data_IF_840831163843
#
_entry.id   IF_840831163843
#
_cell.length_a   1.000
_cell.length_b   1.000
_cell.length_c   1.000
_cell.angle_alpha   90.00
_cell.angle_beta   90.00
_cell.angle_gamma   90.00
#
_symmetry.space_group_name_H-M   'P 1'
#
loop_
_entity.id
_entity.type
_entity.pdbx_description
1 polymer ?
#
# COMPACT_ATOMS: atom_id res chain seq x y z
N UNK A 1 3.00 -19.75 7.68
CA UNK A 1 2.24 -19.13 9.40
C UNK A 1 1.77 -18.08 9.68
N UNK A 2 0.64 -17.98 10.33
CA UNK A 2 -0.28 -16.71 10.55
C UNK A 2 0.83 -15.57 11.73
N UNK A 3 1.21 -14.59 11.49
CA UNK A 3 1.99 -13.73 11.88
C UNK A 3 1.48 -13.11 13.42
N UNK A 4 0.29 -13.99 13.55
CA UNK A 4 0.12 -14.26 15.16
C UNK A 4 0.31 -15.03 15.75
N UNK A 5 0.83 -15.89 15.45
CA UNK A 5 1.36 -17.34 15.87
C UNK A 5 3.33 -17.08 16.15
N UNK A 6 3.51 -16.01 15.81
CA UNK A 6 5.00 -15.51 16.54
C UNK A 6 5.08 -15.21 17.15
N UNK A 7 5.41 -16.04 18.44
CA UNK A 7 5.71 -15.57 19.87
C UNK A 7 6.60 -14.52 19.66
N UNK A 8 7.21 -13.22 19.87
CA UNK A 8 7.25 -11.97 20.51
C UNK A 8 7.76 -12.13 22.01
N UNK A 9 8.91 -12.63 22.16
CA UNK A 9 9.21 -12.57 23.83
C UNK A 9 9.93 -11.03 24.29
N UNK A 10 9.41 -10.78 25.44
CA UNK A 10 10.03 -9.83 25.83
C UNK A 10 11.20 -10.14 26.96
N UNK A 11 12.10 -9.14 27.11
CA UNK A 11 13.40 -9.62 27.93
C UNK A 11 12.97 -9.80 29.42
N UNK A 12 12.07 -8.98 29.86
CA UNK A 12 11.07 -9.49 31.29
C UNK A 12 10.44 -10.96 31.10
N UNK A 13 9.76 -11.34 30.22
CA UNK A 13 8.83 -12.60 29.85
C UNK A 13 10.43 -13.44 29.71
N UNK A 14 11.24 -13.23 29.29
CA UNK A 14 12.23 -14.14 29.41
C UNK A 14 12.72 -14.69 30.39
N UNK A 15 13.61 -13.61 30.89
CA UNK A 15 13.97 -13.74 32.17
C UNK A 15 12.45 -14.41 33.37
N UNK A 16 11.22 -13.93 33.23
CA UNK A 16 10.55 -14.67 34.04
C UNK A 16 10.15 -16.42 33.86
N UNK A 17 11.04 -16.79 32.92
CA UNK A 17 11.41 -18.15 31.95
C UNK A 17 12.51 -18.75 32.40
N UNK A 18 13.49 -18.23 32.80
CA UNK A 18 14.91 -18.51 33.36
C UNK A 18 16.22 -18.15 32.61
N UNK A 19 15.52 -17.40 31.38
CA UNK A 19 16.78 -16.43 30.53
C UNK A 19 16.89 -15.28 30.81
N UNK A 20 17.88 -15.13 31.57
CA UNK A 20 18.93 -14.28 32.41
C UNK A 20 19.57 -13.27 31.05
N UNK A 21 19.83 -12.03 31.30
CA UNK A 21 20.30 -11.48 30.38
C UNK A 21 21.81 -11.98 29.55
N UNK A 22 22.60 -12.46 30.43
CA UNK A 22 23.74 -13.45 29.80
C UNK A 22 23.53 -14.66 28.75
N UNK A 23 22.42 -15.40 29.76
CA UNK A 23 22.06 -16.46 28.52
C UNK A 23 20.99 -15.89 27.14
N UNK A 24 20.90 -14.48 27.19
CA UNK A 24 19.90 -13.95 26.15
C UNK A 24 20.89 -13.94 25.30
N UNK A 25 22.07 -13.12 25.67
CA UNK A 25 23.09 -12.53 24.95
C UNK A 25 24.14 -13.50 24.35
N UNK A 26 24.34 -14.76 24.99
CA UNK A 26 24.90 -16.10 24.45
C UNK A 26 23.76 -16.65 23.09
N UNK A 27 22.51 -16.64 23.44
CA UNK A 27 21.12 -17.10 22.09
C UNK A 27 21.49 -16.27 21.35
N UNK A 28 21.71 -14.60 21.37
CA UNK A 28 21.86 -13.88 20.17
C UNK A 28 22.85 -13.94 19.49
N UNK A 29 24.47 -14.26 20.26
CA UNK A 29 25.28 -14.34 19.85
C UNK A 29 25.32 -15.47 18.43
N UNK A 30 24.53 -16.76 19.04
CA UNK A 30 24.74 -18.01 18.75
C UNK A 30 24.08 -17.99 17.30
N UNK A 31 23.41 -16.88 17.00
CA UNK A 31 22.47 -16.31 16.31
C UNK A 31 20.42 -17.53 16.60
N UNK A 32 21.04 -18.03 17.59
CA UNK A 32 19.24 -18.96 17.69
C UNK A 32 18.15 -17.53 18.33
N UNK A 33 18.52 -16.33 18.50
CA UNK A 33 17.40 -15.57 18.64
C UNK A 33 17.52 -14.25 18.06
N UNK A 34 16.54 -13.37 17.39
CA UNK A 34 16.64 -12.44 16.70
C UNK A 34 16.47 -11.21 17.55
N UNK A 35 17.13 -9.99 17.51
CA UNK A 35 16.20 -8.92 18.34
C UNK A 35 15.52 -7.97 17.32
N UNK A 36 14.12 -8.41 17.50
CA UNK A 36 13.31 -7.76 16.47
C UNK A 36 12.74 -6.38 17.13
N UNK A 37 12.72 -5.53 18.35
CA UNK A 37 12.91 -4.46 18.67
C UNK A 37 13.91 -3.93 19.85
N UNK A 38 13.80 -3.30 20.52
CA UNK A 38 14.67 -2.83 21.87
C UNK A 38 13.65 -3.55 22.80
N UNK A 39 14.19 -5.11 23.70
CA UNK A 39 13.83 -5.29 24.68
C UNK A 39 13.07 -6.86 24.24
N UNK A 40 12.69 -6.64 22.76
CA UNK A 40 11.86 -7.78 22.51
C UNK A 40 12.76 -8.83 21.33
N UNK A 41 12.61 -10.44 21.22
CA UNK A 41 13.54 -11.10 20.72
C UNK A 41 12.19 -12.08 20.04
N UNK A 42 12.53 -12.91 18.96
CA UNK A 42 12.09 -13.75 18.63
C UNK A 42 13.22 -15.20 17.74
N UNK A 43 12.59 -15.96 17.60
CA UNK A 43 13.74 -17.28 17.47
C UNK A 43 13.51 -16.99 16.14
N UNK A 44 14.73 -17.27 15.75
CA UNK A 44 15.70 -17.01 14.04
C UNK A 44 14.75 -17.82 13.29
N UNK A 45 14.73 -19.47 13.26
CA UNK A 45 13.82 -20.20 12.55
C UNK A 45 12.54 -19.67 12.05
N UNK A 46 11.84 -19.29 12.94
CA UNK A 46 10.34 -18.59 12.77
C UNK A 46 10.45 -17.13 12.48
N UNK A 47 11.43 -16.54 12.52
CA UNK A 47 11.67 -15.06 12.29
C UNK A 47 12.09 -15.08 10.13
N UNK A 48 13.09 -15.94 10.22
CA UNK A 48 13.62 -16.22 8.54
C UNK A 48 12.47 -16.80 7.97
N UNK A 49 11.64 -17.24 8.37
CA UNK A 49 10.31 -18.00 7.75
C UNK A 49 9.54 -16.35 6.90
N UNK A 50 9.63 -15.49 8.27
CA UNK A 50 8.43 -14.37 7.60
C UNK A 50 8.96 -13.28 6.10
N UNK A 51 7.66 -12.93 5.80
CA UNK A 51 7.64 -11.90 4.77
C UNK A 51 8.12 -10.22 5.46
N UNK A 52 8.15 -9.39 4.51
CA UNK A 52 9.08 -8.10 5.23
C UNK A 52 7.53 -7.73 6.02
N UNK A 53 6.26 -7.72 5.67
CA UNK A 53 5.41 -7.30 6.35
C UNK A 53 4.74 -8.36 7.87
N UNK A 54 5.22 -9.60 7.59
CA UNK A 54 4.90 -10.02 8.93
C UNK A 54 6.23 -9.88 9.86
N UNK A 55 7.15 -9.85 9.34
CA UNK A 55 8.70 -9.40 9.98
C UNK A 55 8.22 -7.64 10.94
N UNK A 56 7.59 -6.53 10.17
CA UNK A 56 7.28 -5.49 10.38
C UNK A 56 5.88 -5.82 11.74
N UNK A 57 4.84 -6.07 11.11
CA UNK A 57 4.20 -6.88 11.95
C UNK A 57 4.38 -7.48 14.06
N UNK A 58 5.92 -8.20 14.02
CA UNK A 58 6.31 -8.65 14.97
C UNK A 58 7.03 -7.38 15.60
N UNK A 59 7.38 -6.89 14.51
CA UNK A 59 8.54 -5.79 15.43
C UNK A 59 7.60 -4.57 16.15
N UNK A 60 6.16 -4.43 15.48
CA UNK A 60 5.34 -3.97 15.87
C UNK A 60 5.42 -3.90 17.67
N UNK A 61 4.62 -4.83 17.70
CA UNK A 61 3.97 -6.00 18.69
C UNK A 61 5.22 -6.01 19.69
N UNK A 62 6.52 -5.99 19.41
CA UNK A 62 7.55 -6.05 20.10
C UNK A 62 7.92 -4.60 20.94
N UNK A 63 7.48 -3.92 19.89
CA UNK A 63 7.85 -2.28 20.41
C UNK A 63 6.86 -1.94 21.44
N UNK A 64 5.20 -2.36 20.88
CA UNK A 64 4.13 -2.31 22.14
C UNK A 64 4.21 -2.80 23.76
N UNK A 65 4.73 -4.38 23.16
CA UNK A 65 5.40 -4.93 24.60
C UNK A 65 6.13 -4.56 25.39
N UNK A 66 7.01 -3.63 24.81
CA UNK A 66 8.03 -3.48 25.88
C UNK A 66 8.25 -1.71 26.62
N UNK A 67 6.62 -1.06 26.22
CA UNK A 67 6.52 0.23 26.44
C UNK A 67 5.75 0.03 27.92
N UNK A 68 6.00 0.95 28.53
CA UNK A 68 4.52 1.42 29.79
C UNK A 68 3.61 2.05 28.57
N UNK A 69 2.38 1.85 28.94
CA UNK A 69 0.86 2.89 28.52
C UNK A 69 0.48 2.28 27.20
N UNK A 70 -0.40 3.21 26.52
CA UNK A 70 -0.80 3.00 25.20
C UNK A 70 -0.19 3.83 24.59
N UNK A 71 -0.01 2.67 23.16
CA UNK A 71 0.16 3.36 21.83
C UNK A 71 -0.57 3.54 20.54
N UNK A 72 -1.22 4.62 20.82
CA UNK A 72 -2.19 4.90 19.09
C UNK A 72 -1.09 4.61 18.30
N UNK A 73 -1.08 3.37 18.11
CA UNK A 73 -0.46 3.53 16.16
C UNK A 73 -1.07 4.01 15.43
N UNK A 74 -0.81 4.58 14.25
CA UNK A 74 -1.38 5.75 12.87
C UNK A 74 -0.81 5.55 11.66
N UNK A 75 -0.87 6.27 10.96
CA UNK A 75 -0.68 6.60 9.39
C UNK A 75 -0.21 5.49 8.75
N UNK A 76 1.37 5.19 8.33
CA UNK A 76 1.85 4.05 7.35
C UNK A 76 1.61 3.23 8.28
N UNK A 77 2.07 3.24 9.33
CA UNK A 77 1.90 1.56 10.38
C UNK A 77 1.00 1.19 10.63
N UNK A 78 -0.41 2.24 10.86
CA UNK A 78 -1.69 1.59 11.01
C UNK A 78 -1.95 0.97 9.50
N UNK A 79 -1.73 1.40 8.50
CA UNK A 79 -2.55 1.02 7.30
C UNK A 79 -1.50 -0.15 6.83
N UNK A 80 -0.63 -0.64 7.56
CA UNK A 80 0.26 -1.89 7.40
C UNK A 80 -0.79 -3.04 8.31
N UNK A 81 -1.36 -2.66 9.26
CA UNK A 81 -1.82 -2.86 10.31
C UNK A 81 -3.14 -3.54 9.76
N UNK A 82 -3.75 -2.38 9.57
CA UNK A 82 -5.16 -2.42 8.65
C UNK A 82 -5.21 -3.71 7.54
N UNK A 83 -3.96 -4.07 6.73
CA UNK A 83 -4.08 -4.86 5.93
C UNK A 83 -4.18 -3.68 4.45
N UNK A 84 -4.00 -2.71 4.41
CA UNK A 84 -3.49 -1.95 3.36
C UNK A 84 -2.25 -2.19 2.67
N UNK A 85 -2.29 -1.79 1.37
CA UNK A 85 -1.17 -2.34 0.23
C UNK A 85 -0.12 -0.72 0.62
N UNK A 86 1.05 -1.42 1.05
CA UNK A 86 2.33 -0.95 1.27
C UNK A 86 3.07 -0.69 0.09
N UNK A 87 3.18 0.54 -0.16
CA UNK A 87 3.51 1.64 -1.58
C UNK A 87 4.56 2.34 -1.41
N UNK A 88 5.93 1.82 -1.69
CA UNK A 88 7.13 3.08 -1.24
C UNK A 88 8.20 2.59 0.07
N UNK A 89 7.53 1.25 0.06
CA UNK A 89 8.35 0.43 1.14
C UNK A 89 7.80 0.36 3.09
N UNK A 90 8.09 -0.49 3.57
CA UNK A 90 7.56 -0.42 4.64
C UNK A 90 8.08 0.61 5.86
N UNK A 91 7.07 1.13 6.59
CA UNK A 91 7.81 2.77 7.57
C UNK A 91 8.95 2.22 8.30
N UNK A 92 10.30 2.62 8.57
CA UNK A 92 11.35 2.11 9.61
C UNK A 92 11.16 2.87 10.66
N UNK A 93 9.91 3.00 11.45
CA UNK A 93 9.74 3.52 12.78
C UNK A 93 8.05 3.38 12.80
N UNK A 94 8.26 3.06 13.90
CA UNK A 94 6.44 3.08 14.04
C UNK A 94 5.54 4.12 14.08
N UNK A 95 4.80 4.30 13.76
CA UNK A 95 3.91 5.61 13.40
C UNK A 95 3.28 5.48 14.37
N UNK A 96 2.79 6.67 15.38
CA UNK A 96 2.16 7.39 16.85
C UNK A 96 1.39 8.25 16.97
N UNK A 97 0.30 8.21 16.75
CA UNK A 97 -0.62 9.86 16.77
C UNK A 97 -0.56 10.08 18.45
N UNK A 98 -0.25 11.23 18.71
CA UNK A 98 -0.10 12.07 20.44
C UNK A 98 -1.07 12.88 20.20
N UNK A 99 -2.27 13.29 21.18
CA UNK A 99 -3.00 14.43 21.63
C UNK A 99 -2.44 15.52 22.38
N UNK A 100 -0.75 15.07 23.51
CA UNK A 100 -0.35 16.16 24.26
C UNK A 100 0.62 17.11 23.08
N UNK A 101 0.46 18.38 23.78
CA UNK A 101 1.31 19.14 23.48
C UNK A 101 2.45 19.14 23.86
N UNK A 102 2.92 18.69 24.41
CA UNK A 102 4.29 18.38 25.18
C UNK A 102 5.38 17.83 24.73
N UNK A 103 6.41 18.64 24.23
CA UNK A 103 7.46 17.82 22.94
C UNK A 103 8.07 16.51 23.57
N UNK A 104 7.23 15.65 22.80
CA UNK A 104 7.31 14.06 22.81
C UNK A 104 8.76 14.50 21.49
N UNK A 105 9.62 14.02 22.26
CA UNK A 105 10.59 13.32 20.96
C UNK A 105 10.58 12.49 20.33
N UNK A 106 10.64 11.92 19.37
CA UNK A 106 10.87 10.87 18.36
C UNK A 106 11.89 10.43 18.97
N UNK A 107 11.67 8.85 19.37
CA UNK A 107 12.28 7.83 19.97
C UNK A 107 12.97 6.78 18.63
N UNK A 108 13.97 5.85 18.99
CA UNK A 108 14.70 5.89 17.89
C UNK A 108 13.68 4.48 17.29
N UNK A 109 12.77 4.03 17.67
CA UNK A 109 11.63 3.45 17.12
C UNK A 109 10.25 3.70 16.55
N UNK A 110 9.78 4.96 17.23
CA UNK A 110 8.96 5.62 16.74
C UNK A 110 9.23 6.79 16.74
N UNK A 111 8.01 6.99 15.42
CA UNK A 111 7.66 8.27 14.59
C UNK A 111 6.18 8.99 15.35
N UNK A 112 6.74 9.96 16.33
CA UNK A 112 5.25 10.61 16.91
C UNK A 112 4.73 11.73 16.21
N UNK A 113 3.42 11.41 15.64
CA UNK A 113 2.64 12.68 14.91
C UNK A 113 1.77 13.20 15.85
N UNK A 114 1.53 14.86 15.72
CA UNK A 114 0.96 15.36 16.52
C UNK A 114 -0.48 15.42 16.15
N UNK A 115 -1.74 15.73 16.91
CA UNK A 115 -2.98 15.89 15.88
C UNK A 115 -3.81 16.49 17.24
N UNK A 116 -4.33 17.70 17.07
CA UNK A 116 -5.57 18.43 17.61
C UNK A 116 -6.67 17.87 17.47
N UNK A 117 -7.01 17.40 16.63
CA UNK A 117 -8.63 16.51 16.31
C UNK A 117 -8.03 15.35 16.84
N UNK A 118 -9.30 14.80 18.21
CA UNK A 118 -9.21 13.58 18.68
C UNK A 118 -9.30 12.52 17.48
N UNK A 119 -8.86 11.04 18.08
CA UNK A 119 -9.26 10.24 17.70
C UNK A 119 -9.84 8.90 18.39
N UNK A 120 -11.14 8.47 17.71
CA UNK A 120 -10.90 7.74 18.56
C UNK A 120 -10.64 6.55 18.49
N UNK A 121 -9.81 5.47 19.44
CA UNK A 121 -8.46 4.11 18.94
C UNK A 121 -9.88 3.09 18.50
N UNK A 122 -9.11 2.40 17.92
CA UNK A 122 -9.97 0.57 17.48
C UNK A 122 -8.49 -0.17 17.97
N UNK A 123 -9.78 -1.03 18.64
CA UNK A 123 -8.92 -2.57 18.77
C UNK A 123 -8.27 -3.42 17.75
N UNK A 124 -7.05 -3.85 17.25
CA UNK A 124 -6.85 -4.81 16.35
C UNK A 124 -6.05 -5.75 16.89
N UNK A 125 -6.04 -6.79 17.46
CA UNK A 125 -5.48 -7.92 18.47
C UNK A 125 -4.76 -7.52 19.64
N UNK A 126 -3.23 -7.64 19.30
CA UNK A 126 -2.65 -6.53 20.33
C UNK A 126 -2.94 -4.99 20.02
N UNK A 127 -3.01 -4.09 19.12
CA UNK A 127 -2.52 -2.94 19.00
C UNK A 127 -4.04 -2.24 18.91
N UNK A 128 -3.52 -0.86 19.40
CA UNK A 128 -4.31 0.64 19.44
C UNK A 128 -3.87 1.40 18.38
N UNK A 129 -4.90 1.46 17.46
CA UNK A 129 -4.60 2.02 16.13
C UNK A 129 -5.99 3.03 15.75
N UNK A 130 -5.24 3.71 14.70
CA UNK A 130 -5.88 4.96 14.48
C UNK A 130 -7.55 4.01 13.77
N UNK A 131 -8.68 4.20 12.90
CA UNK A 131 -9.71 4.18 12.49
C UNK A 131 -9.36 4.14 11.19
N UNK A 132 -9.61 3.15 10.67
CA UNK A 132 -9.21 2.67 8.74
C UNK A 132 -9.69 4.31 8.33
N UNK A 133 -10.46 4.54 8.66
CA UNK A 133 -11.08 6.01 7.90
C UNK A 133 -9.89 7.55 8.15
N UNK A 134 -9.73 7.37 9.17
CA UNK A 134 -8.42 8.40 9.91
C UNK A 134 -7.45 7.96 9.48
N UNK A 135 -6.51 6.96 9.50
CA UNK A 135 -5.59 6.02 8.66
C UNK A 135 -5.26 6.74 7.41
N UNK A 136 -6.23 6.40 6.46
CA UNK A 136 -6.49 6.70 5.06
C UNK A 136 -6.18 8.24 5.18
N UNK A 137 -6.82 9.15 5.61
CA UNK A 137 -6.92 10.45 6.10
C UNK A 137 -5.47 10.99 6.73
N UNK A 138 -4.86 10.23 7.49
CA UNK A 138 -3.61 10.93 8.24
C UNK A 138 -2.27 10.46 6.99
N UNK A 139 -2.48 9.30 5.59
CA UNK A 139 -2.00 9.05 4.64
C UNK A 139 -2.12 9.83 3.65
N UNK A 140 -2.86 10.15 3.49
CA UNK A 140 -3.14 11.40 2.07
C UNK A 140 -2.73 12.62 2.61
N UNK A 141 -3.02 12.87 4.25
CA UNK A 141 -2.32 14.42 4.53
C UNK A 141 -1.01 14.30 4.59
N UNK A 142 -0.13 13.26 4.84
CA UNK A 142 1.39 13.09 4.82
C UNK A 142 2.45 12.93 3.59
N UNK A 143 1.72 12.22 3.00
CA UNK A 143 2.78 11.31 2.08
C UNK A 143 2.21 11.29 0.60
N UNK A 144 2.64 11.36 -0.40
CA UNK A 144 2.42 11.64 -2.41
C UNK A 144 1.24 10.98 -2.41
N UNK A 145 0.84 11.34 -4.29
CA UNK A 145 -0.65 10.47 -4.18
C UNK A 145 0.14 9.07 -4.44
N UNK A 146 1.28 9.23 -5.35
CA UNK A 146 1.50 7.43 -4.99
C UNK A 146 1.47 6.67 -4.20
N UNK A 147 1.47 7.18 -3.14
CA UNK A 147 1.36 6.29 -1.43
C UNK A 147 -0.24 5.93 -0.93
N UNK A 148 -1.08 7.36 -1.14
CA UNK A 148 -2.22 7.46 -0.51
C UNK A 148 -3.34 6.70 -1.31
N UNK A 149 -2.99 6.97 -2.81
CA UNK A 149 -4.23 6.59 -3.63
C UNK A 149 -4.54 5.10 -3.78
N UNK A 150 -2.95 3.94 -3.89
CA UNK A 150 -3.34 3.01 -3.75
C UNK A 150 -3.89 2.26 -2.72
N UNK A 151 -3.86 2.99 -1.48
CA UNK A 151 -4.18 2.73 -0.09
C UNK A 151 -5.65 3.02 -0.25
N UNK A 152 -6.60 4.07 -0.58
CA UNK A 152 -7.77 4.67 -0.62
C UNK A 152 -8.30 3.61 -1.77
N UNK A 153 -7.90 3.10 -3.41
CA UNK A 153 -8.08 2.75 -4.49
C UNK A 153 -8.86 0.88 -3.82
N UNK A 154 -7.66 0.52 -2.83
CA UNK A 154 -7.64 -0.98 -2.07
C UNK A 154 -8.79 -1.08 -1.64
N UNK A 155 -9.05 -0.18 -0.07
CA UNK A 155 -10.37 -0.18 0.39
C UNK A 155 -11.42 -0.02 -0.05
N UNK A 156 -11.36 1.06 -1.33
CA UNK A 156 -12.83 1.59 -1.58
C UNK A 156 -13.11 -0.27 -2.83
N UNK A 157 -12.09 -0.76 -3.16
CA UNK A 157 -12.99 -1.83 -4.12
C UNK A 157 -12.58 -2.74 -3.10
N UNK A 158 -12.07 -3.30 -2.15
CA UNK A 158 -12.64 -4.09 -1.34
C UNK A 158 -14.02 -3.86 -0.42
N UNK A 159 -14.20 -2.62 -0.46
CA UNK A 159 -15.43 -1.73 0.50
C UNK A 159 -15.64 -2.03 1.78
N UNK A 160 -14.57 -1.36 1.95
CA UNK A 160 -14.18 -1.87 3.98
C UNK A 160 -14.36 -0.31 4.25
N UNK A 161 -14.37 0.96 3.37
CA UNK A 161 -14.99 2.15 3.79
C UNK A 161 -15.47 2.71 2.46
N UNK A 162 -15.67 4.06 2.85
CA UNK A 162 -16.52 5.26 1.67
C UNK A 162 -15.34 6.34 1.60
N UNK A 163 -15.54 6.76 0.12
CA UNK A 163 -15.23 8.33 0.16
C UNK A 163 -15.62 9.26 1.11
N UNK A 164 -16.81 9.52 1.44
CA UNK A 164 -17.19 10.17 2.31
C UNK A 164 -17.08 10.22 3.51
N UNK A 165 -16.93 8.73 3.75
CA UNK A 165 -16.02 8.46 5.12
C UNK A 165 -14.75 8.96 5.73
N UNK A 166 -14.19 8.65 4.62
CA UNK A 166 -12.77 9.30 4.81
C UNK A 166 -12.91 10.86 4.66
N UNK A 167 -13.54 11.51 4.15
CA UNK A 167 -13.75 12.87 4.10
C UNK A 167 -14.22 13.52 4.98
N UNK A 168 -14.82 13.05 5.95
CA UNK A 168 -15.47 13.05 7.03
C UNK A 168 -14.17 13.43 8.00
N UNK A 169 -13.13 12.74 8.36
CA UNK A 169 -11.96 12.43 8.74
C UNK A 169 -10.84 13.68 8.00
N UNK A 170 -11.61 14.15 7.01
CA UNK A 170 -10.45 15.22 6.55
C UNK A 170 -10.94 16.91 7.10
N UNK A 171 -12.29 17.24 7.20
CA UNK A 171 -13.39 18.18 7.38
C UNK A 171 -12.21 19.13 8.28
N UNK A 172 -12.17 18.15 9.39
CA UNK A 172 -11.71 18.99 10.76
C UNK A 172 -10.24 19.58 10.47
N UNK A 173 -9.60 19.05 9.42
CA UNK A 173 -8.43 19.46 8.99
C UNK A 173 -8.29 19.82 7.87
N UNK A 174 -8.86 20.50 7.23
CA UNK A 174 -8.83 21.25 6.09
C UNK A 174 -8.00 22.20 5.81
N UNK A 175 -7.68 22.75 6.92
CA UNK A 175 -6.59 24.02 7.04
C UNK A 175 -5.06 23.20 7.04
N UNK A 176 -5.25 22.28 7.57
CA UNK A 176 -3.85 21.62 7.98
C UNK A 176 -3.04 21.51 6.76
N UNK A 177 -1.27 21.37 6.75
CA UNK A 177 -0.09 21.17 6.05
C UNK A 177 -0.89 20.08 5.01
N UNK A 178 -0.71 19.50 3.70
CA UNK A 178 -0.97 18.56 2.74
C UNK A 178 -2.48 18.74 2.93
N UNK A 179 -3.51 19.53 3.13
CA UNK A 179 -5.03 18.97 2.71
C UNK A 179 -5.14 19.33 1.22
N UNK A 180 -4.64 20.23 0.24
CA UNK A 180 -4.75 20.39 -0.80
C UNK A 180 -4.39 18.88 -1.71
N UNK A 181 -3.27 18.41 -1.24
CA UNK A 181 -2.99 16.49 -1.59
C UNK A 181 -3.92 15.78 -1.41
N UNK A 182 -4.80 15.44 -0.05
CA UNK A 182 -5.45 15.01 0.17
C UNK A 182 -6.57 15.12 -0.35
N UNK A 183 -6.86 16.13 -0.60
CA UNK A 183 -8.49 16.44 -1.43
C UNK A 183 -8.42 15.94 -2.81
N UNK A 184 -7.47 16.40 -3.37
CA UNK A 184 -6.58 15.53 -4.76
C UNK A 184 -6.64 13.88 -4.83
N UNK A 185 -6.00 13.30 -4.00
CA UNK A 185 -5.75 12.06 -3.23
C UNK A 185 -7.44 11.21 -3.47
N UNK A 186 -8.65 11.92 -2.47
CA UNK A 186 -9.69 11.54 -2.63
C UNK A 186 -10.64 12.05 -4.10
N UNK A 187 -10.16 13.04 -4.77
CA UNK A 187 -10.52 13.15 -6.32
C UNK A 187 -9.97 12.29 -7.64
N UNK A 188 -8.94 11.91 -6.67
CA UNK A 188 -8.07 10.64 -7.96
C UNK A 188 -8.58 9.03 -7.57
N UNK A 189 -9.24 9.07 -6.27
CA UNK A 189 -9.63 7.35 -5.54
C UNK A 189 -10.96 6.79 -6.45
N UNK A 190 -10.39 5.45 -6.63
CA UNK A 190 -12.00 4.76 -7.04
C UNK A 190 -11.84 3.46 -6.70
N UNK A 191 -12.64 2.68 -6.72
CA UNK A 191 -13.01 1.44 -6.47
C UNK A 191 -12.49 0.80 -7.84
N UNK A 192 -12.69 1.37 -8.88
CA UNK A 192 -12.27 0.46 -9.97
C UNK A 192 -10.95 -0.15 -10.19
N UNK A 193 -9.80 0.11 -9.55
CA UNK A 193 -8.30 -0.27 -9.22
C UNK A 193 -8.34 -1.47 -8.96
N UNK A 194 -8.00 -2.44 -9.29
CA UNK A 194 -7.82 -4.04 -8.37
C UNK A 194 -6.39 -4.50 -8.02
N UNK A 195 -5.44 -3.39 -8.79
CA UNK A 195 -4.27 -3.45 -7.99
C UNK A 195 -3.38 -1.99 -7.59
N UNK A 196 -2.40 -2.16 -7.05
CA UNK A 196 -1.66 -0.86 -6.38
C UNK A 196 -0.96 -0.49 -7.89
N UNK A 197 -0.75 -1.06 -8.75
CA UNK A 197 0.30 -0.51 -9.81
C UNK A 197 -0.99 0.17 -10.74
N UNK A 198 -2.48 -0.59 -10.93
CA UNK A 198 -3.73 0.18 -11.47
C UNK A 198 -3.44 1.62 -11.07
N UNK A 199 -3.63 1.65 -9.73
CA UNK A 199 -3.74 2.90 -8.96
C UNK A 199 -2.10 4.20 -9.13
N UNK A 200 -1.11 3.31 -9.60
CA UNK A 200 -0.21 4.11 -9.96
C UNK A 200 -0.20 4.91 -11.33
N UNK A 201 -0.20 3.68 -12.03
CA UNK A 201 -0.80 4.73 -13.37
C UNK A 201 -2.05 5.40 -13.48
N UNK A 202 -2.90 5.85 -13.04
CA UNK A 202 -3.73 6.60 -12.58
C UNK A 202 -2.83 8.13 -12.31
N UNK A 203 -2.48 7.63 -11.17
CA UNK A 203 -1.50 9.11 -10.31
C UNK A 203 -0.72 9.22 -11.35
N UNK A 204 -0.24 8.87 -12.21
CA UNK A 204 0.92 8.98 -13.19
C UNK A 204 0.33 10.00 -13.80
N UNK A 205 -1.03 9.58 -14.51
CA UNK A 205 -1.39 10.62 -15.64
C UNK A 205 -1.93 11.52 -14.88
N UNK A 206 -2.26 11.90 -14.01
CA UNK A 206 -2.86 13.04 -13.19
C UNK A 206 -1.47 13.78 -13.04
N UNK A 207 -0.68 13.45 -12.26
CA UNK A 207 0.92 14.06 -12.33
C UNK A 207 1.48 14.54 -13.46
N UNK A 208 1.11 13.96 -14.32
CA UNK A 208 1.84 14.19 -15.75
C UNK A 208 0.46 15.11 -17.12
N UNK A 209 -0.44 15.17 -16.42
CA UNK A 209 -1.26 16.33 -17.09
C UNK A 209 -1.99 15.44 -18.29
N UNK A 210 -2.16 13.96 -18.09
CA UNK A 210 -2.92 12.72 -19.05
C UNK A 210 -4.02 12.87 -19.20
N UNK A 211 -4.61 13.06 -19.97
CA UNK A 211 -6.14 12.36 -20.06
C UNK A 211 -6.36 11.14 -19.19
N UNK A 212 -7.69 10.65 -18.23
CA UNK A 212 -7.50 10.08 -17.35
C UNK A 212 -8.21 8.59 -17.99
N UNK A 213 -7.80 7.89 -17.55
CA UNK A 213 -7.95 6.44 -18.42
C UNK A 213 -9.37 6.01 -17.52
N UNK A 214 -9.96 5.38 -18.63
CA UNK A 214 -11.24 4.21 -18.46
C UNK A 214 -11.03 3.39 -17.82
N UNK A 215 -11.31 2.72 -16.22
CA UNK A 215 -10.14 1.60 -16.00
C UNK A 215 -11.26 0.53 -15.92
N UNK A 216 -10.75 -0.54 -15.54
CA UNK A 216 -11.67 -2.10 -16.25
C UNK A 216 -12.68 -1.81 -17.59
N UNK A 217 -12.18 -1.07 -18.18
CA UNK A 217 -12.97 -0.93 -19.79
C UNK A 217 -13.31 -2.39 -19.86
N UNK A 218 -15.07 -2.95 -20.43
CA UNK A 218 -15.16 -3.81 -21.03
C UNK A 218 -14.84 -3.78 -22.65
N UNK A 219 -14.41 -4.30 -23.90
CA UNK A 219 -14.21 -4.57 -24.96
C UNK A 219 -14.96 -6.43 -25.25
N UNK A 220 -15.52 -5.51 -26.67
CA UNK A 220 -15.84 -7.03 -27.53
C UNK A 220 -14.39 -7.70 -28.00
N UNK A 221 -14.32 -9.03 -28.11
CA UNK A 221 -13.22 -9.99 -29.00
C UNK A 221 -14.28 -9.92 -30.54
N UNK A 222 -13.33 -10.30 -30.86
CA UNK A 222 -13.66 -11.06 -31.93
C UNK A 222 -14.26 -12.06 -32.38
N UNK A 223 -14.13 -13.14 -30.85
CA UNK A 223 -14.23 -14.28 -30.83
C UNK A 223 -16.12 -13.97 -30.40
N UNK A 224 -16.64 -13.06 -29.91
CA UNK A 224 -18.02 -12.60 -29.50
C UNK A 224 -18.35 -12.76 -28.36
N UNK A 225 -17.05 -12.94 -27.02
CA UNK A 225 -16.71 -13.07 -26.24
C UNK A 225 -16.15 -11.83 -25.35
N UNK A 226 -15.95 -11.07 -24.17
CA UNK A 226 -15.43 -9.75 -23.82
C UNK A 226 -14.68 -9.79 -23.50
N UNK A 227 -13.57 -8.75 -22.73
CA UNK A 227 -12.45 -8.65 -21.99
C UNK A 227 -12.74 -7.78 -21.53
N UNK A 228 -12.13 -7.69 -20.16
CA UNK A 228 -11.68 -6.80 -19.70
C UNK A 228 -10.41 -5.68 -19.34
N UNK A 229 -10.33 -4.31 -19.28
CA UNK A 229 -8.45 -4.25 -19.46
C UNK A 229 -8.58 -3.00 -18.56
N UNK A 230 -7.10 -2.73 -17.84
CA UNK A 230 -6.90 -1.99 -17.00
C UNK A 230 -7.23 -0.86 -17.14
N UNK A 231 -6.58 -0.19 -17.67
CA UNK A 231 -6.84 1.19 -18.27
C UNK A 231 -6.37 1.29 -19.87
N UNK A 232 -7.96 1.85 -20.66
CA UNK A 232 -8.31 2.10 -21.63
C UNK A 232 -8.17 4.08 -22.23
N UNK A 233 -7.72 4.41 -23.22
CA UNK A 233 -7.53 5.66 -23.65
C UNK A 233 -8.07 5.66 -25.39
N UNK A 234 -9.82 6.03 -25.25
CA UNK A 234 -10.16 5.81 -26.73
C UNK A 234 -9.71 7.02 -27.69
N UNK A 235 -9.50 6.54 -28.86
CA UNK A 235 -9.08 7.63 -29.88
C UNK A 235 -10.60 8.26 -30.38
N UNK A 236 -10.09 9.81 -30.60
CA UNK A 236 -11.22 10.35 -31.10
C UNK A 236 -11.23 10.42 -32.66
N UNK A 237 -12.06 10.99 -33.51
CA UNK A 237 -12.21 10.41 -35.21
C UNK A 237 -10.98 11.14 -35.70
N UNK A 238 -9.62 10.97 -35.74
CA UNK A 238 -8.81 11.40 -36.60
C UNK A 238 -7.13 10.38 -36.65
N UNK A 239 -6.94 9.32 -35.88
CA UNK A 239 -6.26 8.43 -35.65
C UNK A 239 -6.35 7.18 -35.81
N UNK A 240 -5.20 6.69 -36.23
CA UNK A 240 -5.55 4.85 -36.94
C UNK A 240 -5.70 4.14 -35.30
N UNK A 241 -6.61 3.47 -35.66
CA UNK A 241 -7.37 2.22 -34.38
C UNK A 241 -8.14 2.73 -33.16
N UNK A 242 -8.57 1.93 -32.80
CA UNK A 242 -9.61 2.26 -31.42
C UNK A 242 -8.99 2.98 -30.19
N UNK A 243 -7.97 2.65 -29.91
CA UNK A 243 -7.34 3.20 -28.65
C UNK A 243 -5.98 2.52 -28.07
N UNK A 244 -5.97 3.52 -27.11
CA UNK A 244 -4.37 2.94 -26.14
C UNK A 244 -4.49 1.37 -25.06
N UNK A 245 -4.30 0.69 -24.80
CA UNK A 245 -4.71 -0.13 -23.78
C UNK A 245 -3.31 -0.13 -22.61
N UNK A 246 -3.34 -0.20 -21.29
CA UNK A 246 -2.55 -0.05 -20.71
C UNK A 246 -2.36 -1.57 -19.87
N UNK A 247 -2.40 -2.25 -19.66
CA UNK A 247 -2.49 -3.34 -18.66
C UNK A 247 -1.06 -3.03 -17.69
N UNK A 248 -1.73 -2.96 -16.59
CA UNK A 248 -0.77 -2.90 -15.25
C UNK A 248 -0.72 -4.36 -14.56
N UNK A 249 0.12 -4.95 -15.33
CA UNK A 249 0.70 -6.02 -14.91
C UNK A 249 1.97 -6.74 -13.43
N UNK A 250 0.87 -6.38 -12.46
CA UNK A 250 1.14 -6.38 -11.08
C UNK A 250 1.74 -7.47 -10.49
N UNK A 251 1.64 -8.26 -11.19
CA UNK A 251 1.86 -9.90 -10.81
C UNK A 251 3.30 -10.84 -10.33
N UNK A 252 4.52 -9.38 -11.25
CA UNK A 252 6.04 -9.60 -10.92
C UNK A 252 6.19 -9.71 -9.62
N UNK A 253 6.21 -8.64 -8.76
CA UNK A 253 7.23 -8.55 -7.34
C UNK A 253 6.12 -8.28 -6.34
N UNK A 254 5.01 -8.73 -5.85
CA UNK A 254 4.53 -9.01 -4.28
C UNK A 254 3.47 -10.19 -4.23
N UNK A 255 4.32 -11.43 -4.24
CA UNK A 255 3.71 -12.53 -3.86
C UNK A 255 3.90 -14.05 -4.08
N UNK A 256 3.27 -15.35 -3.80
CA UNK A 256 4.20 -16.57 -4.19
C UNK A 256 2.47 -16.49 -5.14
N UNK A 257 1.74 -16.48 -5.36
CA UNK A 257 0.57 -16.19 -6.54
C UNK A 257 1.18 -16.03 -7.85
N UNK A 258 2.32 -15.05 -8.08
CA UNK A 258 2.79 -15.23 -9.93
C UNK A 258 3.21 -16.50 -10.16
N UNK A 259 3.64 -17.86 -9.39
CA UNK A 259 3.77 -18.68 -10.25
C UNK A 259 3.21 -20.07 -10.20
N UNK A 260 1.53 -19.51 -9.99
CA UNK A 260 0.53 -20.35 -9.77
C UNK A 260 -0.38 -20.13 -11.11
N UNK A 261 0.10 -19.83 -11.74
CA UNK A 261 -0.95 -19.47 -13.63
C UNK A 261 -0.51 -20.70 -14.63
N UNK A 262 -1.57 -21.29 -14.32
CA UNK A 262 -1.05 -22.68 -15.49
C UNK A 262 -1.34 -22.18 -16.90
N UNK A 263 -0.17 -23.27 -17.90
CA UNK A 263 0.08 -23.01 -18.94
C UNK A 263 -1.47 -22.24 -20.02
N UNK A 264 -2.76 -22.73 -19.68
CA UNK A 264 -3.76 -22.76 -20.04
C UNK A 264 -4.13 -21.25 -20.11
N UNK A 265 -4.18 -20.16 -18.62
CA UNK A 265 -4.91 -19.31 -18.78
C UNK A 265 -3.25 -18.22 -19.50
N UNK A 266 -2.14 -18.44 -19.21
CA UNK A 266 -1.41 -17.73 -19.84
C UNK A 266 -1.98 -17.56 -21.67
N UNK A 267 -2.47 -18.78 -21.58
CA UNK A 267 -2.71 -18.36 -23.29
C UNK A 267 -4.10 -18.42 -23.46
N UNK A 268 -4.55 -18.20 -22.83
CA UNK A 268 -6.01 -17.55 -22.87
C UNK A 268 -5.89 -15.62 -22.68
N UNK A 269 -4.98 -15.28 -21.89
CA UNK A 269 -4.58 -14.44 -21.45
C UNK A 269 -3.90 -13.94 -23.29
N UNK A 270 -2.81 -14.13 -23.80
CA UNK A 270 -2.37 -14.04 -24.79
C UNK A 270 -3.39 -14.14 -26.04
N UNK A 271 -4.43 -14.79 -25.90
CA UNK A 271 -4.98 -14.96 -27.31
C UNK A 271 -6.14 -13.42 -26.65
N UNK A 272 -6.52 -13.65 -26.01
CA UNK A 272 -7.06 -12.24 -25.59
C UNK A 272 -6.17 -10.78 -26.28
N UNK A 273 -5.37 -10.84 -25.72
CA UNK A 273 -4.26 -9.54 -26.34
C UNK A 273 -4.21 -9.70 -27.80
N UNK A 274 -4.12 -11.16 -28.84
CA UNK A 274 -3.76 -10.69 -29.46
C UNK A 274 -5.00 -10.33 -30.63
N UNK A 275 -6.30 -10.75 -29.95
CA UNK A 275 -7.98 -10.41 -30.61
C UNK A 275 -8.25 -8.84 -30.35
N UNK A 276 -7.08 -8.29 -29.07
CA UNK A 276 -7.76 -6.83 -29.44
C UNK A 276 -6.31 -6.10 -30.23
N UNK A 277 -4.99 -6.59 -30.19
CA UNK A 277 -4.31 -6.40 -30.71
C UNK A 277 -4.77 -6.18 -32.60
N UNK A 278 -5.25 -7.29 -33.11
CA UNK A 278 -5.74 -7.37 -34.43
C UNK A 278 -7.04 -6.17 -34.86
N UNK A 279 -7.93 -5.83 -33.81
CA UNK A 279 -8.79 -5.15 -33.63
C UNK A 279 -8.26 -3.29 -33.69
N UNK A 280 -6.56 -3.65 -33.23
CA UNK A 280 -5.90 -2.00 -34.09
C UNK A 280 -5.68 -1.53 -32.90
N UNK A 281 -6.04 -2.28 -31.16
CA UNK A 281 -5.31 -1.10 -30.46
C UNK A 281 -4.43 -1.19 -29.98
N UNK A 282 -3.34 -0.55 -29.63
CA UNK A 282 -2.13 -0.32 -29.03
C UNK A 282 -2.21 -0.84 -27.45
N UNK A 283 -1.37 -1.12 -26.87
CA UNK A 283 -0.49 -1.67 -25.85
C UNK A 283 0.20 -1.34 -25.31
N UNK A 284 0.45 -0.76 -23.54
CA UNK A 284 1.51 -0.79 -23.16
C UNK A 284 2.03 -1.33 -21.86
N UNK A 285 2.41 -1.90 -21.21
CA UNK A 285 3.00 -2.88 -20.06
C UNK A 285 3.75 -2.32 -19.34
N UNK A 286 3.40 -1.35 -18.53
CA UNK A 286 4.42 -0.64 -17.21
C UNK A 286 5.07 -1.69 -16.54
N UNK A 287 6.04 -1.65 -16.05
CA UNK A 287 6.43 -2.43 -14.97
C UNK A 287 5.94 -1.32 -13.79
N UNK A 288 6.60 -2.42 -12.81
CA UNK A 288 6.47 -1.22 -11.11
C UNK A 288 7.24 -0.15 -11.30
N UNK A 289 8.76 -0.77 -11.89
CA UNK A 289 10.02 0.61 -11.99
C UNK A 289 9.68 1.75 -12.84
N UNK A 290 8.75 1.56 -13.70
CA UNK A 290 8.20 2.20 -15.26
C UNK A 290 6.80 3.22 -14.33
N UNK A 291 6.06 2.22 -13.69
CA UNK A 291 5.58 3.27 -13.43
C UNK A 291 5.88 4.00 -12.02
N UNK A 292 6.38 3.41 -11.29
CA UNK A 292 7.40 4.32 -10.13
C UNK A 292 7.76 5.56 -10.60
N UNK A 293 8.56 5.68 -10.98
CA UNK A 293 9.41 6.67 -11.93
C UNK A 293 8.97 7.47 -13.17
N UNK A 294 8.15 8.84 -12.18
CA UNK A 294 7.47 9.68 -13.25
C UNK A 294 8.02 9.57 -14.24
N UNK A 295 9.87 9.88 -14.55
CA UNK A 295 10.48 10.76 -15.85
C UNK A 295 10.28 8.96 -16.72
N UNK A 296 10.07 8.02 -16.10
CA UNK A 296 10.40 6.48 -17.05
C UNK A 296 8.70 6.52 -17.58
N UNK A 297 7.95 6.72 -16.72
CA UNK A 297 6.06 6.75 -17.54
C UNK A 297 5.96 7.73 -18.30
N UNK A 298 6.53 8.95 -17.94
CA UNK A 298 6.75 9.69 -19.29
C UNK A 298 7.03 9.74 -20.52
N UNK A 299 8.12 9.05 -20.21
CA UNK A 299 8.62 8.91 -21.66
C UNK A 299 7.74 7.18 -22.33
N UNK A 300 7.20 6.28 -21.52
CA UNK A 300 6.59 5.41 -22.31
C UNK A 300 4.86 6.38 -22.55
N UNK A 301 5.15 6.76 -21.98
CA UNK A 301 3.37 7.88 -22.54
C UNK A 301 3.43 9.01 -23.79
N UNK A 302 4.93 9.77 -23.80
CA UNK A 302 5.20 10.05 -25.66
C UNK A 302 4.92 9.42 -26.81
N UNK A 303 4.45 9.93 -27.38
CA UNK A 303 4.07 9.13 -28.59
C UNK A 303 2.63 8.55 -28.94
N UNK A 304 2.39 8.28 -27.92
CA UNK A 304 0.85 7.14 -27.23
C UNK A 304 -0.11 7.88 -27.97
N UNK A 305 -0.41 9.44 -28.04
CA UNK A 305 -1.24 10.12 -28.49
C UNK A 305 -2.74 10.11 -27.23
N UNK A 306 -2.25 9.74 -26.17
CA UNK A 306 -3.31 10.24 -24.98
C UNK A 306 -2.64 11.89 -25.03
N UNK A 307 -3.92 12.29 -24.93
CA UNK A 307 -3.99 14.08 -24.49
C UNK A 307 -3.33 14.20 -23.48
N UNK A 308 -2.78 15.38 -23.51
CA UNK A 308 -2.79 16.33 -22.18
C UNK A 308 -3.95 17.40 -21.95
N UNK A 309 -4.35 16.80 -20.76
CA UNK A 309 -5.31 18.27 -20.17
C UNK A 309 -4.50 19.34 -19.51
N UNK A 310 -4.34 20.63 -20.08
CA UNK A 310 -4.09 21.56 -19.24
C UNK A 310 -4.24 21.74 -18.05
#
# INVERSE_FOLDING_TARGET
MDPSELVVSTSRQLARRGVDRSALSRLAARGDVVRVSPGAYAERRAWDELDDRQRFVAAARGIVATRPGELLISHRSAAVLHGLPVVGGLPRRLDSLRSDVGGGRSEASISAHRSTVPCEPVELGDFCLTSLERTLADVALAHPLVVSVPMLDHALFRRTTTLDAVEAELEPRRRHPGSKRALAALGLATAASQSPLESLVQVRCFEGGWERPEQQARLPLLSGRRAFVDCLWRWRARRAGPGLIVEADGRYKYGPVAQLMTGEEHWKEKVREDDLREQGFEFRRPTWDRAWSRTQFEAMMRGTGVRRTC
#
